data_IF_917844123185
#
_entry.id   IF_917844123185
#
_cell.length_a   1.000
_cell.length_b   1.000
_cell.length_c   1.000
_cell.angle_alpha   90.00
_cell.angle_beta   90.00
_cell.angle_gamma   90.00
#
_symmetry.space_group_name_H-M   'P 1'
#
loop_
_entity.id
_entity.type
_entity.pdbx_description
1 polymer ?
#
# COMPACT_ATOMS: atom_id res chain seq x y z
N UNK A 1 -13.92 7.20 1.63
CA UNK A 1 -13.58 8.15 2.24
C UNK A 1 -12.12 7.85 1.00
N UNK A 2 -11.65 9.18 0.29
CA UNK A 2 -10.65 9.02 -0.35
C UNK A 2 -9.11 9.52 0.48
N UNK A 3 -8.19 9.24 0.64
CA UNK A 3 -7.52 9.88 0.98
C UNK A 3 -6.96 11.55 1.18
N UNK A 4 -7.43 11.64 0.06
CA UNK A 4 -7.21 13.45 0.17
C UNK A 4 -8.49 14.26 1.37
N UNK A 5 -9.09 12.78 1.94
CA UNK A 5 -10.27 13.66 2.92
C UNK A 5 -10.14 13.69 4.15
N UNK A 6 -8.71 12.72 4.45
CA UNK A 6 -7.67 12.75 5.73
C UNK A 6 -7.01 13.86 6.12
N UNK A 7 -7.30 14.13 7.36
CA UNK A 7 -6.44 15.41 8.11
C UNK A 7 -4.91 14.95 7.47
N UNK A 8 -4.31 16.15 7.26
CA UNK A 8 -3.13 15.90 6.80
C UNK A 8 -1.98 15.06 7.89
N UNK A 9 -2.28 15.13 8.73
CA UNK A 9 -1.24 14.00 10.22
C UNK A 9 -1.61 12.76 9.79
N UNK A 10 -2.77 12.06 9.59
CA UNK A 10 -3.60 10.99 9.05
C UNK A 10 -2.97 10.49 7.62
N UNK A 11 -2.79 11.56 6.47
CA UNK A 11 -1.94 11.19 5.37
C UNK A 11 -0.97 10.97 5.40
N UNK A 12 -0.68 9.42 4.79
CA UNK A 12 0.56 8.69 4.36
C UNK A 12 1.68 9.37 3.89
N UNK A 13 1.73 10.27 2.59
CA UNK A 13 2.68 11.10 2.54
C UNK A 13 3.42 11.85 3.52
N UNK A 14 2.42 12.90 4.09
CA UNK A 14 2.80 13.81 5.42
C UNK A 14 3.23 13.14 6.41
N UNK A 15 2.73 12.09 6.79
CA UNK A 15 3.75 11.05 8.31
C UNK A 15 4.82 10.33 8.07
N UNK A 16 4.69 9.85 6.47
CA UNK A 16 6.43 9.39 5.95
C UNK A 16 7.41 10.42 6.03
N UNK A 17 6.99 11.60 5.76
CA UNK A 17 8.01 13.11 5.72
C UNK A 17 8.18 13.47 7.68
N UNK A 18 6.85 13.52 8.30
CA UNK A 18 7.07 14.10 9.62
C UNK A 18 7.09 13.12 10.35
N UNK A 19 7.40 11.64 10.52
CA UNK A 19 6.89 10.72 11.04
C UNK A 19 8.32 9.63 10.84
N UNK A 20 8.57 9.60 9.86
CA UNK A 20 9.53 8.50 8.87
C UNK A 20 8.64 7.22 8.60
N UNK A 21 9.29 6.33 8.02
CA UNK A 21 8.66 5.21 7.38
C UNK A 21 8.53 3.91 8.71
N UNK A 22 8.39 3.92 9.81
CA UNK A 22 8.48 3.25 10.75
C UNK A 22 6.87 3.53 11.26
N UNK A 23 6.68 4.92 11.28
CA UNK A 23 5.19 5.38 11.45
C UNK A 23 4.17 4.57 10.70
N UNK A 24 4.23 4.48 9.43
CA UNK A 24 3.35 3.24 8.50
C UNK A 24 3.71 2.07 8.88
N UNK A 25 2.26 1.57 8.19
CA UNK A 25 1.78 0.06 8.18
C UNK A 25 2.76 0.11 6.65
N UNK A 26 2.78 -1.70 7.04
CA UNK A 26 3.67 -2.28 5.41
C UNK A 26 2.50 -1.66 4.32
N UNK A 27 1.14 -1.94 4.15
CA UNK A 27 0.34 -1.91 3.33
C UNK A 27 0.53 -0.29 3.04
N UNK A 28 0.30 0.83 3.83
CA UNK A 28 0.59 2.25 3.73
C UNK A 28 1.54 2.70 2.77
N UNK A 29 2.98 1.85 2.91
CA UNK A 29 4.22 2.23 2.34
C UNK A 29 4.44 1.26 0.91
N UNK A 30 3.57 -0.02 0.43
CA UNK A 30 2.93 -0.49 -0.29
C UNK A 30 2.17 0.46 -1.29
N UNK A 31 1.51 0.97 -0.70
CA UNK A 31 0.60 2.22 -1.02
C UNK A 31 1.19 3.42 -1.90
N UNK A 32 1.65 4.11 -1.12
CA UNK A 32 3.23 4.77 -1.45
C UNK A 32 3.76 4.60 -2.70
N UNK A 33 4.20 3.05 -2.65
CA UNK A 33 5.05 2.63 -4.08
C UNK A 33 4.55 2.83 -4.77
N UNK A 34 3.08 2.17 -4.82
CA UNK A 34 2.06 1.88 -5.96
C UNK A 34 1.47 3.24 -6.75
N UNK A 35 1.30 3.60 -5.99
CA UNK A 35 1.16 5.11 -6.39
C UNK A 35 -0.19 5.67 -6.13
N UNK A 36 -0.98 5.02 -6.83
CA UNK A 36 -2.27 4.82 -7.55
C UNK A 36 -2.76 3.87 -7.23
N UNK A 37 -3.89 3.25 -6.88
CA UNK A 37 -4.55 2.35 -7.13
C UNK A 37 -5.31 1.64 -8.35
N UNK A 38 -6.52 1.05 -8.74
CA UNK A 38 -6.98 0.38 -9.33
C UNK A 38 -8.43 1.52 -9.72
N UNK A 39 -9.15 0.85 -11.13
CA UNK A 39 -10.55 1.65 -11.05
C UNK A 39 -11.49 1.25 -9.41
N UNK A 40 -10.95 -0.10 -8.92
CA UNK A 40 -11.98 -0.82 -7.95
C UNK A 40 -11.50 -0.47 -6.36
N UNK A 41 -10.52 -0.14 -6.78
CA UNK A 41 -9.67 -0.40 -5.27
C UNK A 41 -8.70 0.98 -5.12
N UNK A 42 -8.61 1.48 -4.02
CA UNK A 42 -7.60 2.65 -3.47
C UNK A 42 -6.53 1.43 -2.88
N UNK A 43 -5.04 2.51 -3.45
CA UNK A 43 -3.65 2.24 -3.31
C UNK A 43 -3.62 1.19 -2.48
N UNK A 44 -3.99 1.62 -0.69
CA UNK A 44 -3.93 1.14 0.28
C UNK A 44 -4.87 -0.37 0.21
N UNK A 45 -6.00 -0.58 -0.48
CA UNK A 45 -6.89 -1.83 0.01
C UNK A 45 -5.79 -2.52 -1.63
N UNK A 46 -5.03 -2.19 -2.23
CA UNK A 46 -4.22 -2.96 -3.18
C UNK A 46 -3.25 -3.47 -2.46
N UNK A 47 -2.31 -2.38 -1.83
CA UNK A 47 -1.31 -2.78 -0.73
C UNK A 47 -1.53 -4.11 0.75
N UNK A 48 -2.96 -3.74 0.74
CA UNK A 48 -3.48 -4.65 1.79
C UNK A 48 -4.01 -6.29 1.31
N UNK A 49 -4.16 -6.13 0.11
CA UNK A 49 -4.27 -7.04 -0.55
C UNK A 49 -3.49 -8.26 -1.25
N UNK A 50 -2.20 -7.28 -1.47
CA UNK A 50 -0.70 -7.99 -1.88
C UNK A 50 -0.10 -8.44 -0.52
N UNK A 51 -0.39 -7.99 0.53
CA UNK A 51 0.39 -8.53 1.90
C UNK A 51 -0.62 -9.41 2.29
N UNK A 52 -2.07 -9.18 2.61
CA UNK A 52 -2.84 -10.18 2.45
C UNK A 52 -2.67 -11.69 1.96
N UNK A 53 -2.19 -11.68 0.25
CA UNK A 53 -1.69 -13.00 -0.39
C UNK A 53 -0.58 -13.69 -0.52
N UNK A 54 0.60 -12.47 -0.46
CA UNK A 54 1.73 -13.00 -0.11
C UNK A 54 2.70 -12.98 0.85
N UNK A 55 1.52 -12.59 2.18
CA UNK A 55 1.93 -12.60 3.68
C UNK A 55 3.05 -11.88 4.16
N UNK A 56 3.98 -11.35 3.00
CA UNK A 56 4.90 -9.99 3.42
C UNK A 56 5.48 -9.57 1.93
N UNK A 57 6.60 -8.47 2.15
CA UNK A 57 7.01 -7.94 0.69
C UNK A 57 8.16 -8.78 0.25
N UNK A 58 8.89 -9.83 1.08
CA UNK A 58 9.38 -10.11 0.55
C UNK A 58 8.90 -11.45 -0.16
N UNK A 59 7.67 -12.24 0.44
CA UNK A 59 6.69 -12.53 -0.22
C UNK A 59 6.23 -12.38 -1.57
N UNK A 60 5.69 -11.30 -1.43
CA UNK A 60 4.93 -10.58 -2.85
C UNK A 60 6.62 -10.54 -4.02
N UNK A 61 7.98 -10.39 -3.32
CA UNK A 61 8.89 -10.40 -4.11
C UNK A 61 9.27 -11.37 -4.70
N UNK A 62 9.05 -12.77 -4.59
CA UNK A 62 9.42 -13.77 -4.85
C UNK A 62 7.87 -14.65 -5.81
N UNK A 63 7.00 -13.50 -5.99
CA UNK A 63 5.80 -14.16 -6.73
C UNK A 63 5.78 -13.99 -8.25
N UNK A 64 5.29 -15.50 -8.99
CA UNK A 64 5.66 -15.64 -10.22
C UNK A 64 4.70 -14.06 -10.73
N UNK A 65 5.06 -14.17 -12.21
CA UNK A 65 4.20 -13.41 -12.57
C UNK A 65 2.63 -14.17 -13.34
N UNK A 66 2.65 -15.38 -12.93
CA UNK A 66 1.31 -15.93 -13.57
C UNK A 66 0.61 -15.88 -11.99
N UNK A 67 0.97 -15.86 -10.69
CA UNK A 67 0.67 -14.84 -9.63
C UNK A 67 0.05 -13.70 -9.60
N UNK A 68 0.95 -13.29 -9.65
CA UNK A 68 0.68 -10.92 -9.75
C UNK A 68 -0.48 -11.19 -10.80
N UNK A 69 -0.81 -12.18 -11.84
CA UNK A 69 -1.37 -11.64 -13.13
C UNK A 69 -2.82 -12.23 -11.97
N UNK A 70 -2.84 -12.97 -11.15
CA UNK A 70 -4.11 -13.73 -10.61
C UNK A 70 -4.81 -13.19 -9.32
N UNK A 71 -4.47 -11.89 -9.22
CA UNK A 71 -4.86 -10.39 -8.36
C UNK A 71 -6.20 -10.18 -8.69
#
# INVERSE_FOLDING_TARGET
MTIKELPAELRPRERLRSSGAGSLSTAELLALVLGTGTRQATALEVGATLLGRFRSVGGLAQASLEELIAL
#
